data_IF_589781661884
#
_entry.id   IF_589781661884
#
_cell.length_a   1.000
_cell.length_b   1.000
_cell.length_c   1.000
_cell.angle_alpha   90.00
_cell.angle_beta   90.00
_cell.angle_gamma   90.00
#
_symmetry.space_group_name_H-M   'P 1'
#
loop_
_entity.id
_entity.type
_entity.pdbx_description
1 polymer ?
#
# COMPACT_ATOMS: atom_id res chain seq x y z
N UNK A 1 -9.48 19.25 -16.73
CA UNK A 1 -9.34 17.84 -15.35
C UNK A 1 -8.95 18.91 -14.22
N UNK A 2 -9.02 18.62 -13.41
CA UNK A 2 -8.12 19.08 -12.55
C UNK A 2 -6.76 18.43 -11.99
N UNK A 3 -5.81 18.76 -12.04
CA UNK A 3 -4.64 17.81 -11.58
C UNK A 3 -4.80 17.76 -9.82
N UNK A 4 -4.44 16.95 -9.14
CA UNK A 4 -4.00 16.71 -7.54
C UNK A 4 -2.80 16.59 -6.90
N UNK A 5 -2.15 17.33 -6.65
CA UNK A 5 -0.68 17.06 -6.29
C UNK A 5 -0.79 16.60 -4.73
N UNK A 6 0.32 16.10 -4.59
CA UNK A 6 0.25 14.72 -3.42
C UNK A 6 2.14 14.53 -3.37
N UNK A 7 2.62 14.64 -2.46
CA UNK A 7 3.96 14.49 -2.25
C UNK A 7 4.58 14.95 -3.15
N UNK A 8 4.29 16.31 -4.04
CA UNK A 8 5.49 16.68 -5.31
C UNK A 8 5.24 15.41 -6.62
N UNK A 9 3.88 14.47 -6.37
CA UNK A 9 3.47 13.84 -7.26
C UNK A 9 1.75 14.19 -7.98
N UNK A 10 1.80 14.46 -9.31
CA UNK A 10 0.41 14.82 -9.88
C UNK A 10 -0.12 13.92 -10.24
N UNK A 11 -1.30 13.84 -9.74
CA UNK A 11 -2.80 12.62 -10.16
C UNK A 11 -3.18 12.93 -10.86
N UNK A 12 -4.13 12.69 -11.88
CA UNK A 12 -5.42 12.79 -12.44
C UNK A 12 -6.35 12.58 -11.54
N UNK A 13 -7.23 13.55 -10.83
CA UNK A 13 -8.73 12.90 -10.33
C UNK A 13 -9.92 11.88 -11.07
N UNK A 14 -10.15 10.67 -10.45
CA UNK A 14 -10.66 9.66 -11.36
C UNK A 14 -12.14 10.15 -11.33
N UNK A 15 -12.89 9.80 -12.44
CA UNK A 15 -13.79 10.55 -13.09
C UNK A 15 -14.98 9.28 -12.31
N UNK A 16 -14.35 8.44 -11.86
CA UNK A 16 -15.92 7.61 -10.65
C UNK A 16 -14.95 6.50 -10.03
N UNK A 17 -15.62 6.74 -8.97
CA UNK A 17 -14.77 6.04 -7.73
C UNK A 17 -14.16 5.20 -7.80
N UNK A 18 -13.40 5.35 -7.09
CA UNK A 18 -11.79 4.11 -6.81
C UNK A 18 -12.05 3.78 -5.54
N UNK A 19 -11.80 1.99 -5.75
CA UNK A 19 -11.79 1.33 -4.50
C UNK A 19 -10.52 0.54 -4.36
N UNK A 20 -9.77 0.76 -3.47
CA UNK A 20 -8.58 -0.20 -3.29
C UNK A 20 -8.54 -1.09 -2.23
N UNK A 21 -8.60 -1.99 -2.84
CA UNK A 21 -8.82 -3.52 -1.45
C UNK A 21 -7.01 -3.89 -1.23
N UNK A 22 -6.62 -3.88 -0.17
CA UNK A 22 -5.30 -4.52 0.24
C UNK A 22 -5.74 -5.69 1.13
N UNK A 23 -5.29 -6.88 0.54
CA UNK A 23 -4.99 -8.33 1.69
C UNK A 23 -3.95 -8.39 1.66
N UNK A 24 -3.47 -8.18 2.91
CA UNK A 24 -2.34 -8.03 3.66
C UNK A 24 -1.64 -9.87 3.86
N UNK A 25 -0.89 -10.32 3.79
CA UNK A 25 -0.10 -11.82 3.94
C UNK A 25 -0.19 -12.58 2.61
N UNK A 26 -1.10 -11.92 1.61
CA UNK A 26 -1.19 -12.49 0.33
C UNK A 26 -0.03 -12.82 -0.38
N UNK A 27 0.54 -13.68 -0.99
CA UNK A 27 1.04 -14.00 -2.24
C UNK A 27 0.96 -14.84 -3.52
N UNK A 28 1.29 -14.32 -4.04
CA UNK A 28 0.94 -14.35 -5.74
C UNK A 28 0.80 -15.94 -6.08
N UNK A 29 1.63 -16.95 -5.03
CA UNK A 29 1.51 -18.50 -5.59
C UNK A 29 0.21 -18.96 -4.97
N UNK A 30 -1.08 -17.90 -3.93
CA UNK A 30 -2.11 -18.35 -3.41
C UNK A 30 -2.86 -18.29 -4.58
N UNK A 31 -3.01 -16.90 -5.21
CA UNK A 31 -3.67 -16.50 -6.06
C UNK A 31 -3.54 -17.59 -7.12
N UNK A 32 -2.22 -18.21 -7.79
CA UNK A 32 -2.08 -19.12 -8.77
C UNK A 32 -2.89 -19.98 -8.54
N UNK A 33 -2.59 -20.81 -7.64
CA UNK A 33 -3.62 -21.76 -6.57
C UNK A 33 -4.91 -22.08 -6.66
N UNK A 34 -5.58 -20.98 -6.00
CA UNK A 34 -7.02 -21.28 -5.84
C UNK A 34 -7.69 -20.75 -7.96
N UNK A 35 -6.97 -19.44 -8.49
CA UNK A 35 -7.66 -19.25 -9.61
C UNK A 35 -6.94 -20.85 -10.83
N UNK A 36 -6.12 -21.75 -10.42
CA UNK A 36 -6.28 -23.07 -11.12
C UNK A 36 -7.02 -23.69 -11.23
N UNK A 37 -7.92 -23.75 -9.71
CA UNK A 37 -9.08 -24.50 -9.30
C UNK A 37 -10.16 -24.08 -9.76
N UNK A 38 -10.36 -22.76 -10.45
CA UNK A 38 -11.79 -22.56 -10.49
C UNK A 38 -12.59 -21.62 -9.11
N UNK A 39 -11.84 -21.79 -8.20
CA UNK A 39 -12.35 -20.92 -6.48
C UNK A 39 -12.23 -19.96 -6.65
N UNK A 40 -11.77 -18.73 -7.52
CA UNK A 40 -11.96 -17.48 -7.48
C UNK A 40 -12.41 -16.76 -8.61
N UNK A 41 -13.87 -17.25 -9.09
CA UNK A 41 -14.32 -16.50 -10.33
C UNK A 41 -14.21 -15.17 -10.35
N UNK A 42 -14.69 -14.43 -9.46
CA UNK A 42 -14.66 -12.96 -9.33
C UNK A 42 -13.16 -12.18 -9.93
N UNK A 43 -12.43 -13.01 -8.57
CA UNK A 43 -10.81 -12.82 -8.89
C UNK A 43 -10.12 -12.85 -10.41
N UNK A 44 -10.57 -14.22 -11.47
CA UNK A 44 -10.39 -14.07 -12.32
C UNK A 44 -11.23 -13.58 -13.43
N UNK A 45 -12.57 -13.17 -13.14
CA UNK A 45 -12.63 -11.99 -13.80
C UNK A 45 -12.14 -10.31 -14.04
N UNK A 46 -11.79 -10.19 -12.59
CA UNK A 46 -10.76 -8.80 -12.54
C UNK A 46 -9.80 -8.98 -13.52
N UNK A 47 -8.71 -10.02 -13.72
CA UNK A 47 -7.66 -10.36 -14.08
C UNK A 47 -8.11 -10.03 -16.30
N UNK A 48 -9.12 -11.03 -16.32
CA UNK A 48 -9.33 -11.17 -18.10
C UNK A 48 -9.69 -9.68 -18.27
N UNK A 49 -10.74 -9.04 -17.28
CA UNK A 49 -11.19 -7.39 -17.66
C UNK A 49 -10.52 -6.53 -17.21
N UNK A 50 -9.51 -6.92 -16.78
CA UNK A 50 -8.33 -5.33 -15.94
C UNK A 50 -7.47 -5.65 -16.40
N UNK A 51 -6.70 -5.24 -15.49
CA UNK A 51 -4.90 -6.01 -15.48
C UNK A 51 -4.64 -6.47 -13.95
N UNK A 52 -3.86 -7.46 -14.47
CA UNK A 52 -2.85 -7.87 -13.34
C UNK A 52 -1.40 -7.92 -13.80
N UNK A 53 -0.72 -8.27 -12.34
CA UNK A 53 1.00 -8.04 -12.18
C UNK A 53 1.44 -7.69 -10.74
N UNK A 54 2.68 -8.14 -11.27
CA UNK A 54 3.47 -8.12 -9.50
C UNK A 54 4.42 -7.32 -9.31
N UNK A 55 4.07 -6.90 -8.42
CA UNK A 55 5.26 -6.10 -7.51
C UNK A 55 6.20 -6.41 -6.69
N UNK A 56 7.30 -5.44 -6.77
CA UNK A 56 8.15 -5.41 -5.38
C UNK A 56 7.31 -4.66 -4.10
N UNK A 57 7.39 -5.45 -2.90
CA UNK A 57 7.03 -4.54 -1.33
C UNK A 57 8.92 -3.42 -1.54
N UNK A 58 8.18 -3.01 -0.52
CA UNK A 58 9.13 -2.12 0.28
C UNK A 58 9.93 -3.57 0.86
N UNK A 59 11.11 -2.81 1.49
CA UNK A 59 12.16 -3.35 1.98
C UNK A 59 12.40 -2.72 3.70
N UNK A 60 12.24 -3.61 4.89
CA UNK A 60 11.92 -4.78 4.81
C UNK A 60 10.60 -4.76 4.33
N UNK A 61 9.83 -6.20 4.14
CA UNK A 61 8.07 -6.55 3.98
C UNK A 61 7.61 -6.09 4.75
N UNK A 62 7.62 -4.98 5.38
CA UNK A 62 6.14 -4.95 7.33
C UNK A 62 4.89 -4.58 6.86
N UNK A 63 4.28 -4.91 7.46
CA UNK A 63 2.87 -4.26 7.27
C UNK A 63 2.86 -2.67 6.80
N UNK A 64 3.14 -2.12 8.12
CA UNK A 64 3.22 -0.85 8.19
C UNK A 64 4.26 -0.23 7.28
N UNK A 65 5.13 -0.12 6.65
CA UNK A 65 5.83 0.47 5.50
C UNK A 65 5.21 0.06 3.96
N UNK A 66 5.05 -1.38 4.10
CA UNK A 66 4.12 -0.87 2.69
C UNK A 66 3.04 -0.37 2.27
N UNK A 67 1.85 -0.76 3.71
CA UNK A 67 0.38 -0.09 3.26
C UNK A 67 0.57 0.91 3.13
N UNK A 68 1.62 1.64 3.72
CA UNK A 68 2.33 3.35 3.93
C UNK A 68 2.38 3.60 2.66
N UNK A 69 3.64 2.87 1.79
CA UNK A 69 3.97 3.57 0.68
C UNK A 69 3.30 3.43 -0.58
N UNK A 70 1.95 2.26 0.10
CA UNK A 70 1.05 2.02 -1.17
C UNK A 70 0.06 3.19 -0.88
N UNK A 71 -0.51 3.91 0.17
CA UNK A 71 -1.42 4.79 0.23
C UNK A 71 -0.86 5.91 0.30
N UNK A 72 0.60 6.20 -0.08
CA UNK A 72 0.95 7.55 -0.16
C UNK A 72 1.72 8.08 -1.46
N UNK A 73 2.05 7.30 -2.22
CA UNK A 73 2.61 6.99 -3.28
C UNK A 73 4.00 7.17 -3.43
N UNK A 74 4.83 7.30 -2.55
CA UNK A 74 6.10 7.38 -2.22
C UNK A 74 6.54 6.12 -1.57
N UNK A 75 7.98 5.76 -1.42
CA UNK A 75 9.17 5.01 -0.91
C UNK A 75 9.41 5.21 0.89
N UNK A 76 9.72 4.73 1.54
CA UNK A 76 9.85 4.62 3.05
C UNK A 76 10.75 6.01 3.60
N UNK A 77 11.83 5.79 2.79
CA UNK A 77 12.64 7.31 3.01
C UNK A 77 11.54 8.63 2.98
N UNK A 78 10.60 8.77 2.39
CA UNK A 78 10.07 10.03 2.37
C UNK A 78 8.26 9.90 3.23
N UNK A 79 7.86 8.66 3.30
CA UNK A 79 6.59 8.48 4.77
C UNK A 79 7.08 8.66 5.74
N UNK A 80 8.36 7.95 6.20
CA UNK A 80 9.14 7.99 7.41
C UNK A 80 8.73 6.07 8.14
N UNK A 81 7.99 5.63 7.56
CA UNK A 81 7.35 4.46 8.31
C UNK A 81 8.81 3.19 7.80
N UNK A 82 9.38 2.99 8.69
CA UNK A 82 10.59 2.45 8.21
C UNK A 82 9.93 0.81 8.89
N UNK A 83 9.19 0.60 9.91
CA UNK A 83 9.21 -1.08 10.67
C UNK A 83 7.70 -0.56 10.73
N UNK A 84 6.98 -1.78 11.80
CA UNK A 84 5.73 -2.09 12.21
C UNK A 84 6.08 -1.71 13.54
N UNK A 85 7.59 -1.53 14.39
CA UNK A 85 7.85 -0.71 15.08
C UNK A 85 9.56 -0.31 15.25
N UNK A 86 9.72 1.01 15.93
CA UNK A 86 11.25 1.13 16.08
C UNK A 86 11.56 1.27 17.53
N UNK A 87 13.05 1.45 17.79
CA UNK A 87 13.46 1.53 18.88
C UNK A 87 13.68 3.06 19.44
N UNK A 88 12.77 3.58 20.37
CA UNK A 88 12.89 4.81 20.73
C UNK A 88 14.64 5.20 21.80
N UNK A 89 15.70 5.88 20.80
CA UNK A 89 16.77 6.03 21.34
C UNK A 89 17.17 6.79 22.85
N UNK A 90 15.89 7.37 23.32
CA UNK A 90 16.39 8.34 24.20
C UNK A 90 15.40 7.62 25.74
N UNK A 91 14.56 6.96 25.00
CA UNK A 91 13.69 6.18 26.09
C UNK A 91 14.02 4.99 26.50
N UNK A 92 14.65 4.21 25.38
CA UNK A 92 15.00 2.83 25.27
C UNK A 92 13.86 1.73 25.23
N UNK A 93 12.70 2.28 24.76
CA UNK A 93 11.44 1.55 24.67
C UNK A 93 10.81 1.36 23.25
N UNK A 94 10.59 0.41 22.97
CA UNK A 94 10.14 0.34 21.59
C UNK A 94 8.89 0.99 21.17
N UNK A 95 8.82 1.58 19.97
CA UNK A 95 7.55 2.36 19.60
C UNK A 95 6.52 1.79 18.47
N UNK A 96 5.21 1.42 18.86
CA UNK A 96 5.00 1.06 17.55
C UNK A 96 4.26 2.04 16.55
N UNK A 97 4.56 1.35 15.20
CA UNK A 97 4.20 2.70 13.85
C UNK A 97 3.31 2.40 13.44
N UNK A 98 2.00 2.93 14.43
CA UNK A 98 0.55 2.96 14.49
C UNK A 98 0.17 4.94 14.48
N UNK A 99 0.78 5.64 15.18
CA UNK A 99 0.44 6.68 15.65
C UNK A 99 0.63 7.37 14.02
N UNK A 100 -0.67 8.44 13.67
CA UNK A 100 -0.43 8.94 12.48
C UNK A 100 0.60 10.24 12.41
N UNK A 101 0.99 10.99 13.51
CA UNK A 101 1.75 11.80 13.88
C UNK A 101 3.20 10.96 13.03
N UNK A 102 3.60 10.15 13.19
CA UNK A 102 4.81 9.49 12.45
C UNK A 102 4.84 9.53 11.27
N UNK A 103 3.58 9.62 10.63
CA UNK A 103 3.64 9.69 8.88
C UNK A 103 4.23 11.00 8.55
N UNK A 104 5.07 11.38 7.74
CA UNK A 104 5.94 12.19 7.30
C UNK A 104 5.18 13.22 5.61
N UNK A 105 4.37 12.09 5.13
CA UNK A 105 3.79 12.47 3.77
C UNK A 105 2.38 12.16 3.92
N UNK A 106 1.51 12.74 3.07
CA UNK A 106 0.42 12.89 2.80
C UNK A 106 -0.46 11.20 2.45
N UNK A 107 -1.26 11.43 2.36
CA UNK A 107 -2.25 9.76 1.95
C UNK A 107 -3.08 10.16 0.70
N UNK A 108 -3.35 9.87 -0.05
CA UNK A 108 -4.40 10.15 -1.26
C UNK A 108 -5.76 9.82 -0.98
N UNK A 109 -5.91 9.48 0.10
CA UNK A 109 -7.40 9.06 0.96
C UNK A 109 -7.79 10.03 1.64
N UNK A 110 -7.25 11.48 1.64
CA UNK A 110 -7.52 12.28 2.37
C UNK A 110 -8.14 13.35 1.66
N UNK A 111 -8.13 13.46 0.63
CA UNK A 111 -8.50 14.24 -0.37
C UNK A 111 -10.11 14.64 -0.72
#
# INVERSE_FOLDING_TARGET
MSLLAINHIHYRRPLRPCVAVCIDGSDPSYLARYLSRGELPNIARFIREGFAGTAQSSVPAFTCPNNMSIITGVPVSQHGISGNYYLDTKTWEPVVMTDPKLLMAQTILCL
#
